data_IF_040761496785
#
_entry.id   IF_040761496785
#
_cell.length_a   1.000
_cell.length_b   1.000
_cell.length_c   1.000
_cell.angle_alpha   90.00
_cell.angle_beta   90.00
_cell.angle_gamma   90.00
#
_symmetry.space_group_name_H-M   'P 1'
#
loop_
_entity.id
_entity.type
_entity.pdbx_description
1 polymer ?
#
# COMPACT_ATOMS: atom_id res chain seq x y z
N UNK A 1 41.54 12.55 8.10
CA UNK A 1 41.98 11.27 8.74
C UNK A 1 40.98 11.00 9.35
N UNK A 2 39.51 10.94 8.80
CA UNK A 2 38.50 10.15 9.41
C UNK A 2 38.24 8.94 8.40
N UNK A 3 38.60 7.75 9.20
CA UNK A 3 38.18 6.49 7.97
C UNK A 3 36.70 6.24 8.34
N UNK A 4 35.63 6.49 7.37
CA UNK A 4 34.83 5.87 7.34
C UNK A 4 34.61 5.08 6.70
N UNK A 5 33.94 3.87 7.95
CA UNK A 5 33.52 2.66 8.11
C UNK A 5 32.96 1.94 6.79
N UNK A 6 33.28 1.46 5.81
CA UNK A 6 32.30 0.99 4.75
C UNK A 6 31.87 -0.23 5.75
N UNK A 7 30.50 -0.55 5.37
CA UNK A 7 29.82 -1.61 5.90
C UNK A 7 29.35 -2.13 4.68
N UNK A 8 29.98 -3.35 4.27
CA UNK A 8 29.61 -4.41 3.35
C UNK A 8 28.27 -5.23 3.80
N UNK A 9 27.01 -4.82 3.33
CA UNK A 9 25.60 -5.66 3.63
C UNK A 9 25.53 -6.63 2.47
N UNK A 10 25.35 -7.83 2.75
CA UNK A 10 24.84 -9.04 2.07
C UNK A 10 23.89 -8.73 0.66
N UNK A 11 23.61 -8.86 -0.40
CA UNK A 11 22.01 -9.04 -1.16
C UNK A 11 21.42 -9.63 -0.77
N UNK A 12 21.71 -10.94 0.50
CA UNK A 12 20.39 -11.45 0.84
C UNK A 12 21.10 -12.46 1.84
N UNK A 13 20.19 -12.72 3.16
CA UNK A 13 20.50 -13.91 4.02
C UNK A 13 20.07 -14.86 4.46
N UNK A 14 20.41 -15.83 4.68
CA UNK A 14 19.50 -17.27 4.36
C UNK A 14 19.35 -17.44 5.89
N UNK A 15 18.40 -17.90 6.41
CA UNK A 15 18.16 -18.58 8.08
C UNK A 15 16.78 -19.57 7.82
N UNK A 16 17.15 -20.89 8.20
CA UNK A 16 15.82 -22.21 8.25
C UNK A 16 15.53 -22.23 6.65
N UNK A 17 14.20 -21.69 7.30
CA UNK A 17 13.47 -21.83 5.49
C UNK A 17 13.25 -19.94 4.55
N UNK A 18 13.56 -19.45 5.87
CA UNK A 18 13.70 -17.88 5.30
C UNK A 18 14.81 -17.25 4.24
N UNK A 19 14.49 -16.54 3.53
CA UNK A 19 15.38 -15.94 2.90
C UNK A 19 15.22 -14.27 2.93
N UNK A 20 15.84 -13.31 3.52
CA UNK A 20 15.85 -11.83 3.79
C UNK A 20 16.41 -11.44 2.32
N UNK A 21 15.57 -10.88 1.36
CA UNK A 21 16.69 -10.05 0.25
C UNK A 21 16.36 -8.67 0.72
N UNK A 22 17.75 -8.31 0.83
CA UNK A 22 18.32 -6.86 1.17
C UNK A 22 17.64 -5.76 0.27
N UNK A 23 18.13 -5.45 -0.94
CA UNK A 23 17.43 -4.73 -2.11
C UNK A 23 16.51 -4.81 -2.18
N UNK A 24 15.76 -5.74 -2.37
CA UNK A 24 13.79 -5.71 -2.25
C UNK A 24 13.47 -5.51 -1.09
N UNK A 25 13.69 -5.57 -0.10
CA UNK A 25 13.34 -5.21 1.38
C UNK A 25 11.98 -6.24 1.41
N UNK A 26 12.51 -7.66 1.11
CA UNK A 26 11.54 -9.15 1.11
C UNK A 26 11.96 -9.94 2.56
N UNK A 27 11.13 -10.67 3.13
CA UNK A 27 11.09 -11.80 3.54
C UNK A 27 10.27 -13.30 2.67
N UNK A 28 10.77 -14.53 2.45
CA UNK A 28 10.67 -14.90 2.06
C UNK A 28 10.33 -16.43 2.75
N UNK A 29 9.43 -17.32 2.50
CA UNK A 29 9.58 -18.43 3.35
C UNK A 29 9.10 -19.45 2.56
N UNK A 30 10.30 -20.52 2.12
CA UNK A 30 10.31 -20.89 0.92
C UNK A 30 9.81 -20.45 -0.29
N UNK A 31 9.13 -20.48 -0.98
CA UNK A 31 8.50 -19.55 -2.36
C UNK A 31 7.42 -18.77 -1.94
N UNK A 32 6.52 -18.40 -0.69
CA UNK A 32 5.98 -17.85 -0.20
C UNK A 32 6.45 -16.51 0.32
N UNK A 33 6.44 -14.98 -0.33
CA UNK A 33 6.64 -13.87 0.36
C UNK A 33 5.59 -13.53 1.38
N UNK A 34 6.79 -13.23 2.82
CA UNK A 34 6.16 -12.57 4.12
C UNK A 34 6.53 -11.48 3.62
N UNK A 35 5.44 -10.01 4.08
CA UNK A 35 5.48 -9.01 4.38
C UNK A 35 6.26 -8.62 5.36
N UNK A 36 7.04 -7.79 5.59
CA UNK A 36 7.57 -6.63 7.06
C UNK A 36 7.28 -5.19 6.95
N UNK A 37 6.52 -4.85 7.54
CA UNK A 37 6.26 -3.19 7.73
C UNK A 37 8.43 -2.96 7.99
N UNK A 38 7.96 -1.53 7.19
CA UNK A 38 9.54 -1.32 7.25
C UNK A 38 10.31 -1.17 8.30
N UNK A 39 9.68 -0.99 10.11
CA UNK A 39 10.50 -0.91 11.12
C UNK A 39 10.75 -2.25 11.44
N UNK A 40 9.71 -3.47 10.69
CA UNK A 40 9.95 -5.04 11.38
C UNK A 40 11.07 -5.50 10.71
N UNK A 41 11.44 -5.15 9.14
CA UNK A 41 12.26 -5.69 8.30
C UNK A 41 13.49 -4.99 8.75
N UNK A 42 14.01 -3.77 8.93
CA UNK A 42 15.20 -2.99 9.77
C UNK A 42 15.15 -4.10 10.96
N UNK A 43 14.38 -4.18 11.54
CA UNK A 43 14.88 -5.25 12.95
C UNK A 43 15.09 -6.17 12.83
N UNK A 44 14.61 -7.24 11.69
CA UNK A 44 14.79 -8.65 11.34
C UNK A 44 16.17 -8.59 10.40
N UNK A 45 16.37 -7.72 9.77
CA UNK A 45 17.58 -7.21 9.25
C UNK A 45 18.64 -6.77 10.29
N UNK A 46 18.79 -6.34 11.36
CA UNK A 46 19.65 -6.01 12.32
C UNK A 46 19.69 -7.52 13.23
N UNK A 47 18.60 -8.29 13.49
CA UNK A 47 18.87 -9.43 13.98
C UNK A 47 19.43 -10.60 13.32
N UNK A 48 19.16 -10.30 11.79
CA UNK A 48 19.89 -11.72 11.24
C UNK A 48 21.67 -11.23 10.76
N UNK A 49 21.77 -9.76 10.66
CA UNK A 49 22.93 -9.42 10.38
C UNK A 49 23.79 -9.40 12.10
N UNK A 50 23.45 -9.59 13.14
CA UNK A 50 23.61 -9.92 14.23
C UNK A 50 23.58 -11.02 14.85
N UNK A 51 23.53 -12.14 14.46
CA UNK A 51 22.74 -13.32 14.28
C UNK A 51 23.70 -14.31 15.45
N UNK A 52 23.33 -14.78 16.31
CA UNK A 52 24.27 -15.80 17.57
C UNK A 52 24.75 -14.85 18.70
N UNK A 53 24.80 -13.29 18.18
CA UNK A 53 25.03 -12.32 19.33
C UNK A 53 23.68 -12.03 20.24
N UNK A 54 23.72 -11.51 21.27
CA UNK A 54 23.12 -11.01 22.51
C UNK A 54 23.29 -9.57 22.27
N UNK A 55 22.00 -8.70 21.71
CA UNK A 55 21.59 -7.46 21.30
C UNK A 55 21.50 -6.68 22.54
N UNK A 56 21.68 -5.47 23.03
CA UNK A 56 21.26 -4.87 23.91
C UNK A 56 19.88 -4.55 23.36
N UNK A 57 19.11 -3.94 24.37
CA UNK A 57 17.75 -2.94 23.53
C UNK A 57 18.09 -1.60 23.89
N UNK A 58 18.66 -0.97 24.06
CA UNK A 58 19.08 0.62 23.41
C UNK A 58 19.89 0.47 22.10
N UNK A 59 20.92 -0.27 21.98
CA UNK A 59 22.03 -0.84 21.22
C UNK A 59 20.54 -1.32 19.66
N UNK A 60 19.54 -2.31 19.72
CA UNK A 60 18.50 -2.22 18.91
C UNK A 60 18.32 -1.23 18.74
N UNK A 61 17.60 0.01 19.87
CA UNK A 61 16.63 1.36 19.44
C UNK A 61 17.29 2.10 18.81
N UNK A 62 19.15 2.21 18.96
CA UNK A 62 19.54 3.38 18.46
C UNK A 62 20.05 2.81 17.02
N UNK A 63 20.05 1.39 16.80
CA UNK A 63 20.39 1.17 15.03
C UNK A 63 19.12 1.56 14.32
N UNK A 64 17.53 0.76 14.91
CA UNK A 64 16.45 1.02 14.38
C UNK A 64 16.00 2.15 14.30
N UNK A 65 15.71 2.75 15.21
CA UNK A 65 14.75 3.68 15.23
C UNK A 65 16.00 5.39 15.80
N UNK A 66 17.42 5.61 15.22
CA UNK A 66 18.30 6.47 15.01
C UNK A 66 17.82 7.85 15.29
N UNK A 67 16.38 8.34 14.61
CA UNK A 67 16.15 9.62 14.63
C UNK A 67 14.54 9.82 14.78
N UNK A 68 14.52 8.99 16.02
CA UNK A 68 13.19 8.94 16.56
C UNK A 68 13.37 8.01 18.18
N UNK A 69 12.82 8.89 19.18
CA UNK A 69 12.88 8.53 20.51
C UNK A 69 11.77 7.44 20.31
N UNK A 70 11.81 6.41 20.57
CA UNK A 70 10.69 5.59 20.87
C UNK A 70 11.23 4.39 22.40
N UNK A 71 10.12 4.24 23.01
CA UNK A 71 10.12 3.54 24.26
C UNK A 71 10.71 1.50 24.41
N UNK A 72 10.83 1.45 24.91
CA UNK A 72 11.34 -0.02 25.52
C UNK A 72 10.29 -1.54 25.03
N UNK A 73 9.01 -0.73 25.35
CA UNK A 73 7.43 -1.39 24.86
C UNK A 73 7.03 -1.67 23.52
N UNK A 74 7.59 -0.51 22.37
CA UNK A 74 7.71 -0.51 21.07
C UNK A 74 8.47 -1.38 20.70
N UNK A 75 9.87 -1.44 21.01
CA UNK A 75 10.61 -2.90 20.53
C UNK A 75 9.96 -4.10 21.04
N UNK A 76 9.73 -4.32 22.17
CA UNK A 76 9.01 -5.56 22.73
C UNK A 76 7.74 -5.70 21.83
N UNK A 77 7.46 -5.19 21.75
CA UNK A 77 6.07 -5.14 20.45
C UNK A 77 6.32 -5.82 18.96
N UNK A 78 7.20 -5.00 18.39
CA UNK A 78 7.70 -5.18 17.27
C UNK A 78 8.83 -6.83 17.10
N UNK A 79 9.15 -7.33 18.50
CA UNK A 79 9.88 -8.57 18.49
C UNK A 79 8.93 -9.43 18.67
N UNK A 80 7.28 -9.18 19.30
CA UNK A 80 6.41 -10.43 19.09
C UNK A 80 5.41 -10.19 17.99
N UNK A 81 5.86 -9.33 17.10
CA UNK A 81 4.83 -9.46 15.78
C UNK A 81 5.84 -10.40 15.04
N UNK A 82 7.23 -9.91 14.71
CA UNK A 82 8.19 -11.13 14.31
C UNK A 82 8.01 -12.40 14.62
N UNK A 83 7.97 -12.47 16.46
CA UNK A 83 7.63 -14.11 16.69
C UNK A 83 6.47 -14.70 15.75
N UNK A 84 5.38 -13.90 15.73
CA UNK A 84 3.91 -14.42 15.22
C UNK A 84 4.19 -14.75 13.73
N UNK A 85 5.12 -13.81 12.76
CA UNK A 85 5.06 -13.83 11.39
C UNK A 85 6.36 -15.50 11.53
N UNK A 86 7.50 -15.29 11.81
CA UNK A 86 8.76 -16.30 12.09
C UNK A 86 7.96 -17.45 12.45
N UNK A 87 7.30 -17.75 13.58
CA UNK A 87 7.30 -18.74 14.35
C UNK A 87 5.43 -19.48 14.34
N UNK A 88 4.34 -18.97 12.93
CA UNK A 88 3.06 -19.37 13.01
C UNK A 88 2.71 -20.41 13.84
N UNK A 89 3.64 -21.44 13.82
CA UNK A 89 2.65 -23.03 14.67
C UNK A 89 3.06 -22.96 16.04
N UNK A 90 3.75 -22.21 16.43
CA UNK A 90 4.01 -21.76 18.31
C UNK A 90 5.18 -23.12 18.37
N UNK A 91 6.17 -23.78 17.36
CA UNK A 91 6.97 -24.69 17.45
C UNK A 91 8.20 -23.47 18.25
N UNK A 92 8.48 -24.69 19.48
CA UNK A 92 9.43 -24.28 20.57
C UNK A 92 10.97 -23.73 19.91
N UNK A 93 11.03 -23.51 19.09
CA UNK A 93 12.04 -22.58 18.54
C UNK A 93 11.94 -21.09 18.50
N UNK A 94 12.04 -20.16 19.24
CA UNK A 94 12.19 -18.98 19.89
C UNK A 94 13.31 -18.74 18.72
N UNK A 95 13.07 -18.48 17.15
CA UNK A 95 14.03 -17.84 16.81
C UNK A 95 14.84 -16.32 17.03
N UNK A 96 13.98 -15.56 17.70
CA UNK A 96 14.54 -14.46 18.46
C UNK A 96 13.67 -15.01 19.88
N UNK A 97 15.05 -14.80 20.41
CA UNK A 97 15.06 -15.40 22.41
C UNK A 97 15.00 -13.98 23.02
N UNK A 98 14.20 -13.86 24.19
CA UNK A 98 14.70 -12.94 25.05
C UNK A 98 15.91 -13.30 26.07
N UNK A 99 16.43 -12.65 25.94
CA UNK A 99 17.42 -12.74 27.36
C UNK A 99 17.56 -11.12 28.30
N UNK A 100 16.91 -12.02 29.01
CA UNK A 100 16.42 -11.55 30.62
C UNK A 100 17.15 -9.96 31.14
N UNK A 101 16.69 -9.06 31.10
CA UNK A 101 17.35 -7.60 31.64
C UNK A 101 18.33 -7.40 31.19
N UNK A 102 18.80 -7.67 29.57
CA UNK A 102 19.76 -7.41 28.59
C UNK A 102 18.83 -7.16 27.40
N UNK A 103 18.29 -8.14 26.69
CA UNK A 103 17.56 -7.55 25.53
C UNK A 103 17.57 -9.08 24.35
N UNK A 104 17.80 -9.28 23.04
CA UNK A 104 17.46 -9.97 22.18
C UNK A 104 18.28 -10.66 21.47
N UNK A 105 18.38 -11.84 21.64
CA UNK A 105 19.44 -13.38 20.73
C UNK A 105 18.54 -13.35 19.26
N UNK A 106 19.16 -13.38 18.10
CA UNK A 106 18.16 -14.13 17.15
C UNK A 106 19.35 -15.66 17.03
N UNK A 107 18.26 -16.71 17.20
CA UNK A 107 19.33 -18.03 17.40
C UNK A 107 19.69 -18.57 16.04
N UNK A 108 19.10 -18.23 14.90
CA UNK A 108 19.06 -19.69 13.59
C UNK A 108 20.45 -19.05 13.53
N UNK A 109 21.19 -19.86 12.97
CA UNK A 109 22.47 -20.03 11.76
C UNK A 109 21.79 -19.19 10.63
N UNK A 110 22.50 -18.14 10.19
CA UNK A 110 22.44 -17.19 8.97
C UNK A 110 23.34 -17.93 8.12
N UNK A 111 22.98 -17.54 6.66
CA UNK A 111 24.09 -18.19 5.78
C UNK A 111 23.96 -16.71 4.62
N UNK A 112 24.98 -16.13 4.51
CA UNK A 112 25.14 -14.77 3.26
C UNK A 112 25.19 -15.67 1.88
N UNK A 113 23.84 -14.95 1.37
CA UNK A 113 24.38 -15.78 -0.53
C UNK A 113 24.83 -14.33 -1.01
N UNK A 114 25.89 -14.50 -2.01
CA UNK A 114 26.79 -13.37 -1.92
C UNK A 114 26.15 -13.80 -4.01
N UNK A 115 25.26 -13.18 -4.50
CA UNK A 115 25.37 -13.14 -5.93
C UNK A 115 25.58 -11.28 -6.07
N UNK A 116 27.06 -11.16 -6.45
CA UNK A 116 27.58 -9.77 -7.13
C UNK A 116 26.88 -8.14 -6.56
N UNK A 117 26.22 -8.41 -5.54
CA UNK A 117 25.60 -6.90 -5.41
C UNK A 117 25.73 -6.59 -3.52
N UNK A 118 27.15 -5.89 -3.97
CA UNK A 118 27.37 -5.08 -2.64
C UNK A 118 26.57 -3.67 -2.01
N UNK A 119 25.86 -3.44 -1.39
CA UNK A 119 25.25 -2.14 -1.11
C UNK A 119 26.48 -1.39 -0.47
N UNK A 120 26.92 -0.25 -0.79
CA UNK A 120 27.93 0.61 0.02
C UNK A 120 26.99 1.50 0.36
N UNK A 121 26.69 1.52 1.53
CA UNK A 121 26.33 2.71 2.54
C UNK A 121 27.26 3.73 3.25
N UNK A 122 26.67 4.68 2.34
CA UNK A 122 27.59 6.54 2.47
C UNK A 122 26.79 6.85 3.81
N UNK A 123 27.02 7.50 5.07
CA UNK A 123 26.54 7.87 6.05
C UNK A 123 26.19 9.64 5.74
N UNK A 124 24.80 9.43 5.87
CA UNK A 124 23.74 10.84 4.89
C UNK A 124 23.02 10.80 3.91
N UNK A 125 22.47 10.98 3.57
CA UNK A 125 21.51 10.78 2.10
C UNK A 125 21.46 9.84 1.46
N UNK A 126 20.73 9.01 1.31
CA UNK A 126 20.07 8.27 0.80
C UNK A 126 19.60 8.76 -0.93
N UNK A 127 20.46 8.99 -1.86
CA UNK A 127 20.44 9.40 -2.94
C UNK A 127 20.30 8.31 -4.17
N UNK A 128 18.83 8.45 -4.12
CA UNK A 128 18.77 7.28 -5.61
C UNK A 128 20.10 7.26 -6.92
N UNK A 129 20.79 6.42 -7.34
CA UNK A 129 21.47 6.64 -8.45
C UNK A 129 20.71 5.68 -9.36
N UNK A 130 19.89 6.49 -10.38
CA UNK A 130 19.37 5.55 -11.41
C UNK A 130 20.56 5.07 -12.51
N UNK A 131 21.54 4.11 -12.37
CA UNK A 131 21.96 3.52 -13.22
C UNK A 131 21.37 3.24 -14.46
N UNK A 132 21.67 4.44 -15.59
CA UNK A 132 21.41 3.56 -17.02
C UNK A 132 22.31 2.60 -17.77
N UNK A 133 21.06 1.62 -17.87
CA UNK A 133 21.83 0.24 -18.88
C UNK A 133 22.23 0.83 -20.12
N UNK A 134 23.33 1.07 -20.22
CA UNK A 134 24.27 0.68 -21.48
C UNK A 134 24.33 -0.47 -21.66
N UNK A 135 24.01 -1.14 -22.34
CA UNK A 135 24.02 -2.55 -23.12
C UNK A 135 25.48 -2.53 -23.73
N UNK A 136 26.56 -2.95 -23.44
CA UNK A 136 27.78 -2.76 -24.58
C UNK A 136 28.34 -4.27 -24.30
N UNK A 137 28.33 -4.53 -25.24
CA UNK A 137 29.04 -6.42 -25.63
C UNK A 137 30.11 -6.42 -25.59
N UNK A 138 30.79 -7.42 -24.99
CA UNK A 138 31.88 -7.57 -25.46
C UNK A 138 31.94 -9.15 -25.28
N UNK A 139 32.40 -9.72 -26.52
CA UNK A 139 32.65 -11.29 -26.92
C UNK A 139 34.40 -11.61 -25.92
N UNK A 140 34.44 -13.00 -25.53
CA UNK A 140 35.25 -13.37 -25.38
C UNK A 140 35.33 -14.97 -26.43
N UNK A 141 36.75 -15.25 -26.44
CA UNK A 141 36.60 -15.89 -28.09
C UNK A 141 35.91 -16.89 -28.67
N UNK A 142 36.15 -17.22 -29.87
CA UNK A 142 35.36 -18.28 -30.59
C UNK A 142 36.60 -19.44 -30.82
N UNK A 143 35.52 -20.79 -30.25
CA UNK A 143 35.70 -22.09 -31.64
C UNK A 143 35.19 -22.40 -32.58
N UNK A 144 35.37 -22.31 -33.35
CA UNK A 144 34.32 -22.01 -34.86
C UNK A 144 34.03 -23.45 -34.82
N UNK A 145 32.67 -23.40 -34.84
CA UNK A 145 31.72 -25.02 -35.13
C UNK A 145 31.65 -24.51 -36.80
N UNK A 146 31.54 -25.92 -37.67
CA UNK A 146 30.46 -26.08 -39.21
C UNK A 146 29.65 -25.23 -39.61
N UNK A 147 29.78 -25.12 -40.68
CA UNK A 147 28.30 -24.14 -41.57
C UNK A 147 26.94 -24.62 -41.38
N UNK A 148 26.78 -26.13 -41.49
CA UNK A 148 25.70 -26.52 -40.91
C UNK A 148 25.49 -26.49 -39.80
N UNK A 149 25.36 -26.06 -38.75
CA UNK A 149 25.50 -25.94 -37.57
C UNK A 149 24.43 -24.36 -37.45
N UNK A 150 25.06 -23.32 -37.93
CA UNK A 150 24.65 -22.37 -37.96
C UNK A 150 23.02 -22.22 -38.93
N UNK A 151 23.22 -23.03 -39.78
CA UNK A 151 21.56 -22.83 -40.60
C UNK A 151 21.06 -23.62 -39.56
N UNK A 152 20.49 -24.66 -38.96
CA UNK A 152 19.48 -24.99 -37.90
C UNK A 152 19.66 -24.23 -36.96
N UNK A 153 20.17 -23.80 -36.52
CA UNK A 153 20.57 -22.58 -35.37
C UNK A 153 19.45 -21.13 -35.75
N UNK A 154 19.63 -20.95 -36.93
CA UNK A 154 18.81 -19.67 -37.34
C UNK A 154 17.45 -20.12 -37.72
N UNK A 155 17.24 -21.26 -38.24
CA UNK A 155 15.91 -21.73 -38.12
C UNK A 155 15.05 -22.17 -36.92
N UNK A 156 15.12 -22.53 -35.82
CA UNK A 156 15.19 -22.56 -34.81
C UNK A 156 14.83 -21.22 -33.80
N UNK A 157 15.29 -20.19 -34.28
CA UNK A 157 15.62 -18.63 -33.76
C UNK A 157 14.25 -18.36 -34.79
N UNK A 158 14.05 -18.24 -35.84
CA UNK A 158 13.12 -17.98 -36.28
C UNK A 158 11.84 -18.48 -35.82
N UNK A 159 11.79 -19.83 -35.55
CA UNK A 159 10.16 -20.01 -35.13
C UNK A 159 10.39 -19.82 -33.86
N UNK A 160 11.32 -19.57 -32.64
CA UNK A 160 11.21 -18.99 -31.81
C UNK A 160 10.82 -17.41 -31.39
N UNK A 161 11.17 -16.64 -32.45
CA UNK A 161 11.00 -15.34 -32.50
C UNK A 161 9.65 -15.76 -33.44
N UNK A 162 8.80 -16.36 -33.90
CA UNK A 162 7.48 -16.76 -34.49
C UNK A 162 6.63 -16.79 -33.22
N UNK A 163 6.78 -18.15 -32.98
CA UNK A 163 6.10 -18.65 -31.58
C UNK A 163 6.33 -17.32 -30.20
N UNK A 164 6.94 -16.65 -30.22
CA UNK A 164 7.30 -15.78 -29.28
C UNK A 164 6.39 -14.75 -29.52
N UNK A 165 6.54 -14.04 -30.64
CA UNK A 165 5.95 -13.16 -31.70
C UNK A 165 4.63 -13.34 -31.79
N UNK A 166 3.77 -14.71 -31.77
CA UNK A 166 2.38 -14.81 -31.56
C UNK A 166 2.03 -15.17 -30.34
N UNK A 167 2.64 -15.10 -29.48
CA UNK A 167 1.98 -15.15 -28.03
C UNK A 167 2.24 -13.80 -27.33
N UNK A 168 3.57 -13.02 -27.69
CA UNK A 168 2.82 -11.64 -27.31
C UNK A 168 1.85 -11.02 -28.18
N UNK A 169 1.67 -11.53 -29.37
CA UNK A 169 0.69 -10.74 -29.91
C UNK A 169 -0.74 -11.05 -29.80
N UNK A 170 -1.04 -12.13 -29.15
CA UNK A 170 -2.04 -13.14 -28.56
C UNK A 170 -2.07 -12.11 -26.83
N UNK A 171 -0.89 -12.07 -26.44
CA UNK A 171 -1.21 -11.80 -24.72
C UNK A 171 -1.51 -9.97 -24.71
N UNK A 172 -0.85 -9.10 -25.91
CA UNK A 172 -1.19 -7.80 -26.34
C UNK A 172 -2.90 -7.81 -26.80
N UNK A 173 -3.06 -8.84 -27.62
CA UNK A 173 -4.49 -8.72 -28.29
C UNK A 173 -5.35 -9.05 -27.03
N UNK A 174 -5.41 -9.66 -25.95
CA UNK A 174 -5.84 -10.63 -24.87
C UNK A 174 -6.27 -9.36 -23.47
N UNK A 175 -4.93 -8.21 -23.74
CA UNK A 175 -5.04 -6.82 -22.72
C UNK A 175 -5.76 -6.13 -23.01
N UNK A 176 -5.84 -6.25 -24.32
CA UNK A 176 -6.88 -4.96 -25.17
C UNK A 176 -8.02 -5.22 -24.81
N UNK A 177 -8.49 -4.40 -24.03
CA UNK A 177 -10.09 -4.31 -23.41
C UNK A 177 -11.21 -3.55 -24.66
N UNK A 178 -11.80 -3.97 -24.81
CA UNK A 178 -12.69 -3.04 -25.71
C UNK A 178 -12.83 -1.80 -25.80
N UNK A 179 -11.83 -1.11 -27.04
CA UNK A 179 -11.30 0.16 -27.42
C UNK A 179 -11.90 1.66 -26.62
N UNK A 180 -11.72 2.41 -26.69
CA UNK A 180 -12.21 4.01 -26.40
C UNK A 180 -13.65 3.51 -26.86
N UNK A 181 -14.17 3.35 -28.18
CA UNK A 181 -15.09 3.67 -28.65
C UNK A 181 -16.11 2.54 -28.33
N UNK A 182 -15.55 1.05 -28.08
CA UNK A 182 -16.41 0.21 -28.03
C UNK A 182 -16.85 0.42 -26.28
N UNK A 183 -15.78 0.71 -25.46
CA UNK A 183 -16.33 1.51 -23.91
C UNK A 183 -17.33 1.98 -23.82
N UNK A 184 -17.26 3.17 -24.44
CA UNK A 184 -18.21 3.91 -24.40
C UNK A 184 -19.55 3.81 -24.93
N UNK A 185 -19.87 2.70 -26.38
CA UNK A 185 -20.83 2.22 -26.86
C UNK A 185 -21.07 1.56 -25.95
N UNK A 186 -20.85 0.09 -25.32
CA UNK A 186 -21.34 -0.35 -23.99
C UNK A 186 -21.90 -0.07 -22.67
N UNK A 187 -20.86 1.42 -22.86
CA UNK A 187 -21.67 2.22 -21.30
C UNK A 187 -22.67 3.29 -21.64
N UNK A 188 -23.01 3.87 -23.40
CA UNK A 188 -24.03 4.18 -23.77
C UNK A 188 -25.17 3.32 -23.79
N UNK A 189 -25.02 1.81 -24.69
CA UNK A 189 -25.90 1.25 -23.83
C UNK A 189 -26.25 0.60 -22.51
N UNK A 190 -25.91 0.33 -21.80
CA UNK A 190 -25.90 0.37 -20.65
C UNK A 190 -27.11 1.50 -19.52
N UNK A 191 -26.68 2.94 -19.93
CA UNK A 191 -27.46 3.62 -19.87
C UNK A 191 -28.52 3.87 -20.20
N UNK A 192 -28.99 3.64 -21.27
CA UNK A 192 -29.90 3.56 -22.03
C UNK A 192 -30.98 2.47 -21.28
N UNK A 193 -30.43 1.38 -20.80
CA UNK A 193 -31.03 0.19 -20.34
C UNK A 193 -31.68 0.33 -18.60
N UNK A 194 -30.78 1.41 -18.05
CA UNK A 194 -30.91 1.75 -16.68
C UNK A 194 -31.66 2.94 -16.62
N UNK A 195 -32.87 3.37 -17.41
CA UNK A 195 -33.34 5.24 -17.48
C UNK A 195 -33.91 5.66 -16.41
N UNK A 196 -34.01 4.36 -14.99
CA UNK A 196 -34.29 5.40 -13.55
C UNK A 196 -33.81 6.00 -12.60
N UNK A 197 -31.81 5.46 -13.15
CA UNK A 197 -31.19 5.47 -12.27
C UNK A 197 -29.72 6.92 -12.25
N UNK A 198 -29.97 7.21 -11.44
CA UNK A 198 -29.11 8.82 -11.38
C UNK A 198 -27.57 8.12 -11.79
N UNK A 199 -27.15 8.35 -13.02
CA UNK A 199 -25.16 7.91 -13.01
C UNK A 199 -24.57 8.79 -12.22
N UNK A 200 -23.49 8.41 -11.67
CA UNK A 200 -22.82 9.09 -10.96
C UNK A 200 -21.21 9.62 -11.99
N UNK A 201 -21.04 10.80 -11.86
CA UNK A 201 -20.00 11.41 -13.05
C UNK A 201 -18.60 11.69 -12.02
N UNK A 202 -17.82 11.80 -13.20
CA UNK A 202 -17.03 12.61 -12.93
C UNK A 202 -17.26 13.95 -12.75
N UNK A 203 -16.82 14.98 -11.57
CA UNK A 203 -17.21 16.27 -10.86
C UNK A 203 -18.48 16.30 -9.84
N UNK A 204 -19.12 15.07 -10.12
CA UNK A 204 -20.31 14.47 -8.98
C UNK A 204 -19.51 14.84 -7.52
N UNK A 205 -20.35 16.05 -6.80
CA UNK A 205 -20.57 15.69 -5.21
C UNK A 205 -21.31 14.36 -4.62
N UNK A 206 -20.52 13.71 -3.53
CA UNK A 206 -21.18 12.46 -3.11
C UNK A 206 -21.06 12.30 -1.49
N UNK A 207 -21.97 11.62 -1.25
CA UNK A 207 -22.26 11.42 0.24
C UNK A 207 -21.08 9.68 0.34
N UNK A 208 -20.43 9.12 1.38
CA UNK A 208 -20.43 8.16 1.62
C UNK A 208 -20.33 7.91 2.58
N UNK A 209 -21.61 6.37 2.32
CA UNK A 209 -21.97 5.83 3.53
C UNK A 209 -21.42 4.12 3.95
N UNK A 210 -20.49 3.88 4.84
CA UNK A 210 -20.55 2.72 5.47
C UNK A 210 -21.57 1.96 5.50
N UNK A 211 -21.67 0.74 5.38
CA UNK A 211 -22.70 -0.39 6.18
C UNK A 211 -22.51 -1.42 6.75
N UNK A 212 -21.73 -1.08 8.16
CA UNK A 212 -21.67 -1.22 9.27
C UNK A 212 -23.09 -1.86 9.94
N UNK A 213 -23.54 -2.55 10.45
CA UNK A 213 -24.56 -3.09 11.09
C UNK A 213 -25.28 -2.21 12.26
N UNK A 214 -26.51 -1.41 12.02
CA UNK A 214 -27.41 -0.99 13.16
C UNK A 214 -27.74 0.47 12.86
N UNK A 215 -26.50 1.45 12.10
CA UNK A 215 -26.62 2.76 11.53
C UNK A 215 -25.60 3.22 10.19
N UNK A 216 -25.69 2.68 9.22
CA UNK A 216 -24.49 3.23 8.10
C UNK A 216 -24.40 4.74 8.14
N UNK A 217 -22.70 5.31 8.72
CA UNK A 217 -22.47 6.24 8.69
C UNK A 217 -22.05 7.08 7.88
N UNK A 218 -21.94 8.09 7.54
CA UNK A 218 -21.29 9.03 6.41
C UNK A 218 -19.73 9.00 6.74
N UNK A 219 -18.72 9.40 5.85
CA UNK A 219 -17.73 10.05 5.94
C UNK A 219 -17.88 11.53 5.75
N UNK A 220 -17.14 11.58 6.93
CA UNK A 220 -16.88 12.88 7.85
C UNK A 220 -15.40 13.45 7.88
N UNK A 221 -14.78 14.69 7.32
CA UNK A 221 -14.10 15.49 7.59
C UNK A 221 -13.98 16.21 8.90
N UNK A 222 -13.16 16.24 9.88
CA UNK A 222 -13.19 17.01 11.47
C UNK A 222 -12.17 17.14 11.57
N UNK A 223 -12.00 17.70 12.94
CA UNK A 223 -10.61 17.77 13.74
C UNK A 223 -9.33 18.41 13.29
N UNK A 224 -9.26 19.44 13.15
CA UNK A 224 -7.92 20.13 12.42
C UNK A 224 -6.27 19.50 13.19
N UNK A 225 -5.78 18.67 12.31
CA UNK A 225 -5.00 17.67 12.93
C UNK A 225 -3.57 18.50 13.42
N UNK A 226 -3.40 19.51 12.71
CA UNK A 226 -2.12 20.88 12.71
C UNK A 226 -2.21 21.23 14.40
N UNK A 227 -3.57 21.19 15.04
CA UNK A 227 -4.19 22.29 16.17
C UNK A 227 -3.08 20.85 17.79
N UNK A 228 -3.11 19.75 17.36
CA UNK A 228 -2.94 18.79 18.07
C UNK A 228 -1.31 18.48 18.20
N UNK A 229 -1.20 18.06 19.27
CA UNK A 229 0.28 17.83 19.75
C UNK A 229 0.46 16.75 19.58
N UNK A 230 -0.15 15.90 19.46
CA UNK A 230 0.44 14.34 18.75
C UNK A 230 0.94 13.90 17.34
N UNK A 231 0.02 15.84 16.48
CA UNK A 231 0.12 15.58 15.07
C UNK A 231 1.34 16.43 14.51
N UNK A 232 2.46 17.25 15.19
CA UNK A 232 3.31 18.06 15.38
C UNK A 232 4.22 17.28 14.70
N UNK A 233 4.40 16.36 14.05
CA UNK A 233 5.54 15.63 12.95
C UNK A 233 4.85 15.12 11.43
N UNK A 234 3.86 15.37 11.88
CA UNK A 234 2.50 15.18 10.21
C UNK A 234 2.08 16.28 9.41
N UNK A 235 2.65 16.83 9.31
CA UNK A 235 2.66 18.42 8.75
C UNK A 235 1.69 18.69 7.57
N UNK A 236 1.41 17.61 6.80
CA UNK A 236 0.76 17.75 5.37
C UNK A 236 -0.68 17.49 5.59
N UNK A 237 -0.95 16.39 6.63
CA UNK A 237 -2.46 16.35 7.24
C UNK A 237 -3.11 17.79 7.62
N UNK A 238 -4.29 17.77 7.02
CA UNK A 238 -5.13 18.67 7.46
C UNK A 238 -6.05 18.46 8.53
N UNK A 239 -7.26 17.31 8.10
CA UNK A 239 -8.28 17.20 8.54
C UNK A 239 -8.71 15.60 9.35
N UNK A 240 -8.56 14.77 10.34
CA UNK A 240 -9.03 13.80 10.80
C UNK A 240 -10.48 13.50 9.85
N UNK A 241 -10.61 11.70 9.71
CA UNK A 241 -11.94 11.38 8.95
C UNK A 241 -12.43 10.51 10.01
N UNK A 242 -13.80 10.41 10.42
CA UNK A 242 -14.29 9.64 10.89
C UNK A 242 -15.57 9.05 10.34
N UNK A 243 -16.57 8.13 11.14
CA UNK A 243 -18.24 8.74 10.42
C UNK A 243 -18.73 9.22 11.30
N UNK A 244 -19.50 9.96 10.36
CA UNK A 244 -20.82 11.11 11.46
C UNK A 244 -22.01 10.59 10.93
N UNK A 245 -23.07 10.69 11.62
CA UNK A 245 -24.74 10.63 11.31
C UNK A 245 -25.55 11.40 10.59
N UNK A 246 -25.13 12.39 10.27
CA UNK A 246 -25.39 13.83 9.58
C UNK A 246 -24.61 13.48 8.00
N UNK A 247 -24.89 13.36 7.03
CA UNK A 247 -24.47 13.44 5.70
C UNK A 247 -23.21 14.21 5.27
N UNK A 248 -24.05 15.99 5.68
CA UNK A 248 -23.05 16.66 5.54
C UNK A 248 -23.23 17.70 6.68
N UNK A 249 -22.08 17.25 8.14
CA UNK A 249 -22.36 17.90 9.48
C UNK A 249 -22.16 19.23 9.13
N UNK A 250 -20.94 20.00 8.31
CA UNK A 250 -20.21 21.48 8.32
C UNK A 250 -19.33 21.74 7.27
N UNK A 251 -20.47 22.18 6.61
CA UNK A 251 -20.20 23.14 5.18
C UNK A 251 -19.34 22.07 4.46
N UNK A 252 -19.72 21.15 3.85
CA UNK A 252 -18.90 20.16 3.18
C UNK A 252 -18.22 19.08 3.70
N UNK A 253 -18.39 19.03 5.21
CA UNK A 253 -17.32 17.87 5.84
C UNK A 253 -17.95 16.81 5.30
N UNK A 254 -19.15 16.63 5.12
CA UNK A 254 -19.27 14.98 4.68
C UNK A 254 -19.50 15.02 3.00
N UNK A 255 -19.24 15.90 2.09
CA UNK A 255 -19.78 16.27 1.05
C UNK A 255 -18.08 15.92 0.09
N UNK A 256 -18.14 15.04 -0.88
CA UNK A 256 -16.62 14.58 -1.49
C UNK A 256 -17.21 14.88 -2.75
N UNK A 257 -16.39 15.62 -3.97
CA UNK A 257 -16.41 15.69 -5.13
C UNK A 257 -15.13 14.63 -5.85
N UNK A 258 -15.83 13.94 -6.64
CA UNK A 258 -15.38 12.39 -7.23
C UNK A 258 -14.06 13.51 -7.93
N UNK A 259 -13.20 13.22 -8.47
CA UNK A 259 -12.23 14.60 -9.03
C UNK A 259 -11.16 12.98 -10.17
N UNK A 260 -11.51 12.99 -11.11
CA UNK A 260 -10.46 12.13 -11.95
C UNK A 260 -9.03 11.81 -11.90
N UNK A 261 -8.55 10.82 -11.55
CA UNK A 261 -7.00 10.75 -11.43
C UNK A 261 -6.63 9.69 -12.60
N UNK A 262 -7.63 9.73 -13.38
CA UNK A 262 -7.26 8.45 -14.60
C UNK A 262 -7.06 9.22 -16.34
N UNK A 263 -7.56 10.61 -15.63
CA UNK A 263 -7.69 11.48 -17.34
C UNK A 263 -9.23 11.46 -17.50
N UNK A 264 -10.37 10.84 -17.31
CA UNK A 264 -11.18 11.26 -17.59
C UNK A 264 -12.00 12.68 -17.33
N UNK A 265 -13.00 13.06 -18.22
CA UNK A 265 -13.38 14.47 -18.30
C UNK A 265 -14.11 14.70 -17.40
N UNK A 266 -14.63 15.68 -16.74
CA UNK A 266 -15.84 16.64 -15.80
C UNK A 266 -16.97 15.83 -16.74
N UNK A 267 -17.89 15.71 -16.11
CA UNK A 267 -19.36 15.37 -16.46
C UNK A 267 -19.44 13.71 -17.29
N UNK A 268 -18.38 13.02 -17.33
CA UNK A 268 -17.89 11.96 -17.98
C UNK A 268 -18.06 10.66 -16.73
N UNK A 269 -19.22 9.54 -17.07
CA UNK A 269 -19.75 8.34 -16.06
C UNK A 269 -18.75 7.69 -15.13
N UNK A 270 -18.45 8.10 -14.02
CA UNK A 270 -17.66 7.17 -12.79
C UNK A 270 -18.12 5.84 -13.40
N UNK A 271 -16.82 5.09 -13.47
CA UNK A 271 -16.90 3.34 -13.75
C UNK A 271 -16.25 2.47 -12.75
N UNK A 272 -16.52 1.35 -12.38
CA UNK A 272 -15.66 0.61 -12.05
C UNK A 272 -14.06 0.63 -12.41
N UNK A 273 -13.00 0.28 -11.78
CA UNK A 273 -12.15 0.44 -11.92
C UNK A 273 -11.14 1.54 -12.78
N UNK A 274 -11.99 2.97 -12.99
CA UNK A 274 -11.81 4.13 -12.50
C UNK A 274 -11.03 4.78 -10.94
N UNK A 275 -9.84 5.34 -11.43
CA UNK A 275 -9.25 6.26 -10.51
C UNK A 275 -9.02 7.52 -10.33
N UNK A 276 -9.36 7.62 -9.15
CA UNK A 276 -9.98 8.92 -8.56
C UNK A 276 -9.34 9.69 -7.35
N UNK A 277 -9.25 10.81 -7.78
CA UNK A 277 -9.09 11.82 -5.74
C UNK A 277 -10.59 11.95 -5.34
N UNK A 278 -10.67 11.64 -3.60
CA UNK A 278 -11.84 12.35 -3.23
C UNK A 278 -11.41 14.02 -2.82
N UNK A 279 -11.72 15.10 -3.17
CA UNK A 279 -11.95 16.19 -2.85
C UNK A 279 -12.97 16.73 -1.80
N UNK A 280 -12.54 16.85 -0.54
CA UNK A 280 -13.93 17.31 0.46
C UNK A 280 -13.92 19.00 0.18
N UNK A 281 -15.26 18.91 0.36
CA UNK A 281 -16.00 20.27 -0.09
C UNK A 281 -16.06 21.79 1.05
N UNK A 282 -15.59 20.58 2.88
CA UNK A 282 -14.81 21.92 3.63
C UNK A 282 -13.48 22.65 2.85
N UNK A 283 -13.60 23.99 3.03
CA UNK A 283 -12.03 24.37 2.45
C UNK A 283 -11.04 24.45 3.16
N UNK A 284 -11.10 23.76 4.76
CA UNK A 284 -9.72 23.48 5.15
C UNK A 284 -9.09 22.09 5.06
N UNK A 285 -10.36 21.26 4.33
CA UNK A 285 -9.47 19.71 4.11
C UNK A 285 -9.08 19.29 3.22
N UNK A 286 -9.02 19.66 2.19
CA UNK A 286 -8.50 19.28 0.44
C UNK A 286 -8.72 17.71 0.40
N UNK A 287 -8.42 16.92 -0.01
CA UNK A 287 -8.30 15.63 -0.64
C UNK A 287 -8.20 14.02 0.24
N UNK A 288 -8.76 13.75 0.74
CA UNK A 288 -8.80 12.00 1.03
C UNK A 288 -7.49 10.84 0.87
N UNK A 289 -6.71 11.31 1.92
CA UNK A 289 -5.63 10.38 1.64
C UNK A 289 -5.28 9.37 2.61
N UNK A 290 -3.98 8.24 2.24
CA UNK A 290 -3.81 7.58 3.41
C UNK A 290 -2.64 7.64 4.22
N UNK A 291 -2.41 8.40 5.32
CA UNK A 291 -0.73 8.32 5.70
C UNK A 291 -0.49 6.75 6.25
N UNK A 292 0.01 6.62 5.78
CA UNK A 292 1.27 5.25 5.82
C UNK A 292 2.07 5.55 6.54
N UNK A 293 2.58 6.59 7.66
CA UNK A 293 3.78 6.69 8.96
C UNK A 293 2.35 6.60 10.21
N UNK A 294 1.49 5.79 10.45
CA UNK A 294 0.87 5.61 11.54
C UNK A 294 1.24 5.03 12.58
N UNK A 295 2.88 4.75 12.40
CA UNK A 295 3.20 4.37 13.04
C UNK A 295 4.43 5.15 14.27
N UNK A 296 4.33 6.35 13.84
CA UNK A 296 4.62 7.40 14.92
C UNK A 296 3.29 8.20 15.87
N UNK A 297 1.87 7.62 15.57
CA UNK A 297 1.23 8.30 16.17
C UNK A 297 0.63 6.92 16.90
N UNK A 298 0.61 7.08 18.12
CA UNK A 298 0.73 6.61 19.39
C UNK A 298 -0.75 5.99 19.77
N UNK A 299 -1.83 7.28 19.45
CA UNK A 299 -2.98 7.52 19.38
C UNK A 299 -3.72 6.58 18.60
N UNK A 300 -3.17 5.88 17.69
CA UNK A 300 -3.58 4.66 16.73
C UNK A 300 -3.24 3.07 16.77
N UNK A 301 -1.96 3.08 17.98
CA UNK A 301 -2.05 1.52 18.43
C UNK A 301 -2.37 0.87 18.53
N UNK A 302 -3.47 1.36 18.98
CA UNK A 302 -4.87 0.27 19.52
C UNK A 302 -5.58 -0.64 18.54
N UNK A 303 -5.99 0.47 17.12
CA UNK A 303 -5.90 -0.44 15.83
C UNK A 303 -4.94 -1.08 15.60
N UNK A 304 -4.75 -2.31 16.21
CA UNK A 304 -4.13 -3.44 15.47
C UNK A 304 -4.74 -4.23 14.08
N UNK A 305 -4.08 -4.51 12.86
CA UNK A 305 -3.77 -4.98 12.29
C UNK A 305 -4.04 -4.44 10.55
N UNK A 306 -2.38 -3.92 10.68
CA UNK A 306 -1.96 -3.17 9.33
C UNK A 306 -2.79 -2.19 8.99
N UNK A 307 -3.57 -1.31 9.64
CA UNK A 307 -4.63 -0.30 9.54
C UNK A 307 -3.59 0.89 9.15
N UNK A 308 -3.96 1.27 7.73
CA UNK A 308 -3.12 3.13 7.30
C UNK A 308 -4.38 3.86 7.57
N UNK A 309 -4.06 4.79 8.95
CA UNK A 309 -5.43 5.53 9.01
C UNK A 309 -5.57 6.69 8.15
N UNK A 310 -6.93 6.78 7.87
CA UNK A 310 -6.96 7.98 6.62
C UNK A 310 -7.36 9.29 6.96
N UNK A 311 -6.98 10.65 6.20
CA UNK A 311 -7.13 11.80 6.96
C UNK A 311 -7.69 12.45 5.37
N UNK A 312 -7.46 14.06 5.69
CA UNK A 312 -6.61 14.47 4.24
C UNK A 312 -5.95 15.34 4.19
N UNK A 313 -5.18 16.01 3.02
CA UNK A 313 -4.17 16.56 2.85
C UNK A 313 -4.75 17.67 1.72
N UNK A 314 -3.98 18.50 1.77
CA UNK A 314 -3.86 19.51 0.35
C UNK A 314 -3.50 19.06 -0.84
N UNK A 315 -2.53 18.28 -0.58
CA UNK A 315 -2.65 17.36 -2.13
C UNK A 315 -3.80 16.19 -2.62
N UNK A 316 -3.65 16.27 -3.88
CA UNK A 316 -4.98 15.05 -4.34
C UNK A 316 -4.10 13.85 -3.96
N UNK A 317 -2.98 13.74 -3.88
CA UNK A 317 -1.87 12.33 -4.10
C UNK A 317 -0.20 12.93 -2.98
N UNK A 318 -0.24 12.49 -2.26
CA UNK A 318 0.90 13.60 -1.56
C UNK A 318 2.34 12.61 -1.73
N UNK A 319 1.80 11.04 -1.62
CA UNK A 319 3.20 9.99 -1.42
C UNK A 319 2.72 8.86 -2.92
N UNK A 320 3.02 8.89 -4.08
CA UNK A 320 2.54 7.91 -4.49
C UNK A 320 1.58 6.71 -4.52
N UNK A 321 0.08 7.40 -4.92
CA UNK A 321 -0.97 6.74 -4.83
C UNK A 321 -1.89 7.00 -3.40
N UNK A 322 -1.24 7.27 -2.65
CA UNK A 322 -1.63 7.29 -0.95
C UNK A 322 -3.00 8.09 -1.36
N UNK A 323 -3.39 8.96 -2.09
CA UNK A 323 -4.75 9.94 -2.31
C UNK A 323 -5.42 9.57 -3.34
N UNK A 324 -4.88 8.28 -4.20
CA UNK A 324 -5.42 7.84 -5.49
C UNK A 324 -6.30 6.19 -5.04
N UNK A 325 -7.86 6.01 -5.66
CA UNK A 325 -8.66 5.63 -5.01
C UNK A 325 -9.21 4.88 -6.00
N UNK A 326 -9.22 3.74 -5.97
CA UNK A 326 -9.99 2.74 -7.13
C UNK A 326 -11.25 2.31 -6.79
N UNK A 327 -12.03 2.54 -7.53
CA UNK A 327 -13.20 2.40 -7.47
C UNK A 327 -13.68 0.87 -8.14
N UNK A 328 -14.21 -0.02 -6.96
CA UNK A 328 -14.17 -1.81 -6.82
C UNK A 328 -15.84 -1.55 -7.08
N UNK A 329 -16.48 -3.15 -7.06
CA UNK A 329 -17.58 -3.87 -6.72
C UNK A 329 -17.24 -5.15 -6.84
N UNK A 330 -18.29 -5.45 -6.37
CA UNK A 330 -18.41 -7.01 -6.19
C UNK A 330 -19.08 -7.80 -7.38
N UNK A 331 -19.37 -6.98 -7.87
CA UNK A 331 -20.60 -7.54 -9.05
C UNK A 331 -20.40 -6.97 -10.55
N UNK A 332 -19.85 -6.29 -10.39
CA UNK A 332 -19.24 -5.15 -11.57
C UNK A 332 -18.15 -5.36 -12.17
N UNK A 333 -18.19 -5.83 -13.53
CA UNK A 333 -16.61 -5.81 -14.42
C UNK A 333 -16.06 -4.30 -14.52
N UNK A 334 -14.60 -4.28 -14.97
CA UNK A 334 -14.13 -2.71 -15.00
C UNK A 334 -14.89 -2.61 -16.47
N UNK A 335 -14.72 -0.67 -16.17
CA UNK A 335 -16.15 0.03 -17.18
C UNK A 335 -17.30 0.16 -17.00
N UNK A 336 -17.83 -0.72 -16.26
CA UNK A 336 -19.51 -0.75 -15.24
C UNK A 336 -20.07 0.32 -14.82
N UNK A 337 -20.94 1.40 -15.33
CA UNK A 337 -21.18 2.97 -14.46
C UNK A 337 -21.66 2.46 -13.07
N UNK A 338 -20.89 3.41 -12.50
CA UNK A 338 -21.56 3.58 -11.02
C UNK A 338 -23.03 4.44 -10.87
N UNK A 339 -24.14 4.13 -10.81
CA UNK A 339 -24.98 4.63 -10.16
C UNK A 339 -25.56 5.21 -8.62
N UNK A 340 -25.72 6.40 -8.39
CA UNK A 340 -26.54 6.77 -7.37
C UNK A 340 -27.27 5.30 -6.18
N UNK A 341 -27.14 4.95 -5.06
CA UNK A 341 -27.00 3.79 -4.03
C UNK A 341 -26.61 2.62 -4.77
N UNK A 342 -25.45 2.32 -5.68
CA UNK A 342 -24.90 1.37 -5.28
C UNK A 342 -23.91 1.38 -4.61
N UNK A 343 -23.73 -0.10 -4.11
CA UNK A 343 -22.53 -0.59 -3.16
C UNK A 343 -21.17 -1.04 -3.83
N UNK A 344 -20.27 0.12 -3.53
CA UNK A 344 -18.96 -0.02 -4.39
C UNK A 344 -18.06 0.02 -3.18
N UNK A 345 -16.64 -0.91 -3.18
CA UNK A 345 -15.53 -0.86 -2.66
C UNK A 345 -14.48 0.81 -3.23
N UNK A 346 -13.80 0.99 -2.24
CA UNK A 346 -12.83 2.06 -2.72
C UNK A 346 -11.62 1.60 -1.83
N UNK A 347 -10.68 0.79 -2.96
CA UNK A 347 -9.33 0.61 -2.62
C UNK A 347 -8.31 1.57 -2.95
N UNK A 348 -7.26 2.00 -2.03
CA UNK A 348 -6.41 2.69 -1.97
C UNK A 348 -5.18 1.65 -3.00
N UNK A 349 -4.98 3.24 -3.71
CA UNK A 349 -3.74 2.43 -4.94
C UNK A 349 -2.16 2.84 -4.28
N UNK A 350 -2.10 3.49 -3.07
CA UNK A 350 -1.18 2.97 -2.48
C UNK A 350 -0.35 2.09 -2.00
N UNK A 351 0.91 1.42 -3.04
CA UNK A 351 1.48 0.53 -3.10
C UNK A 351 1.41 -0.36 -4.49
N UNK A 352 0.28 0.07 -5.28
CA UNK A 352 0.15 -0.29 -6.31
C UNK A 352 1.15 0.13 -7.91
N UNK A 353 1.97 -0.40 -8.30
CA UNK A 353 2.27 0.12 -9.73
C UNK A 353 1.74 0.13 -10.65
N UNK A 354 1.91 0.91 -11.64
CA UNK A 354 0.69 0.80 -13.34
C UNK A 354 1.17 -0.60 -13.85
N UNK A 355 2.21 -1.47 -13.23
CA UNK A 355 2.30 -2.76 -13.87
C UNK A 355 1.85 -4.10 -13.17
N UNK A 356 0.82 -3.38 -12.28
CA UNK A 356 0.14 -5.07 -11.06
C UNK A 356 0.96 -5.68 -10.58
N UNK A 357 2.64 -5.63 -10.27
CA UNK A 357 3.29 -6.35 -9.90
C UNK A 357 3.85 -6.43 -8.15
N UNK A 358 3.12 -4.86 -7.68
CA UNK A 358 3.14 -5.24 -6.52
C UNK A 358 1.78 -5.17 -5.77
N UNK A 359 1.17 -5.69 -5.41
CA UNK A 359 -0.35 -5.71 -5.07
C UNK A 359 -0.22 -5.85 -3.25
N UNK A 360 0.10 -4.85 -2.63
CA UNK A 360 -0.37 -4.60 -1.47
C UNK A 360 -1.74 -3.28 -1.59
N UNK A 361 -2.24 -3.76 -1.72
CA UNK A 361 -4.11 -2.38 -2.17
C UNK A 361 -4.29 -2.68 -0.97
N UNK A 362 -5.61 -1.91 -0.33
CA UNK A 362 -6.25 -1.77 0.70
C UNK A 362 -7.58 -1.31 0.67
N UNK A 363 -8.81 -1.91 1.57
CA UNK A 363 -9.85 -1.42 1.54
C UNK A 363 -10.21 0.24 2.06
N UNK A 364 -10.75 0.70 1.87
CA UNK A 364 -10.95 2.34 3.01
C UNK A 364 -12.20 1.38 3.78
N UNK A 365 -11.98 0.96 4.84
CA UNK A 365 -13.16 0.48 5.93
C UNK A 365 -13.27 1.17 7.01
N UNK A 366 -14.40 0.80 8.09
CA UNK A 366 -14.24 0.91 9.22
C UNK A 366 -14.09 0.36 10.13
N UNK A 367 -13.45 0.85 10.98
CA UNK A 367 -12.28 -0.08 12.41
C UNK A 367 -12.48 0.71 13.50
N UNK A 368 -12.68 0.25 14.97
CA UNK A 368 -12.07 0.82 16.02
C UNK A 368 -13.41 1.78 16.96
N UNK A 369 -13.01 2.66 17.58
CA UNK A 369 -14.04 3.74 18.27
C UNK A 369 -13.53 4.83 18.19
N UNK A 370 -14.38 5.70 18.11
CA UNK A 370 -13.48 7.40 17.69
C UNK A 370 -13.69 7.86 19.57
N UNK A 371 -14.13 7.32 20.26
CA UNK A 371 -14.14 7.75 22.14
C UNK A 371 -12.38 6.93 22.10
N UNK A 372 -11.45 5.91 21.46
CA UNK A 372 -10.86 5.52 21.77
C UNK A 372 -9.45 6.02 21.72
N UNK A 373 -9.16 6.83 20.67
CA UNK A 373 -8.78 7.92 20.88
C UNK A 373 -9.10 9.71 21.52
N UNK A 374 -8.01 9.98 22.62
CA UNK A 374 -8.58 10.59 23.11
C UNK A 374 -8.39 12.15 22.61
N UNK A 375 -7.23 12.46 21.52
CA UNK A 375 -7.11 13.17 20.57
C UNK A 375 -8.36 14.03 20.05
N UNK A 376 -9.25 12.75 19.54
CA UNK A 376 -10.65 13.02 19.01
C UNK A 376 -11.63 12.38 19.80
N UNK A 377 -11.88 12.31 21.12
CA UNK A 377 -13.22 11.68 21.97
C UNK A 377 -13.93 12.60 22.14
N UNK A 378 -13.77 14.12 22.15
CA UNK A 378 -13.92 15.12 22.12
C UNK A 378 -15.38 15.61 21.34
N UNK A 379 -15.68 14.46 20.04
CA UNK A 379 -16.41 14.62 19.60
C UNK A 379 -18.03 13.95 18.89
N UNK A 380 -19.15 14.83 19.59
CA UNK A 380 -20.03 13.59 19.67
C UNK A 380 -20.82 13.24 18.57
N UNK A 381 -21.48 12.09 18.19
CA UNK A 381 -22.20 11.87 16.94
C UNK A 381 -21.43 11.31 16.28
N UNK A 382 -19.84 10.94 16.40
CA UNK A 382 -19.23 9.99 15.18
C UNK A 382 -18.74 8.75 16.03
N UNK A 383 -18.87 7.94 15.70
CA UNK A 383 -18.57 6.27 16.01
C UNK A 383 -17.59 5.51 15.64
N UNK A 384 -17.04 5.45 14.17
CA UNK A 384 -15.76 4.76 13.86
C UNK A 384 -14.69 5.50 13.26
N UNK A 385 -13.44 4.89 12.91
CA UNK A 385 -12.52 5.58 12.41
C UNK A 385 -12.55 4.51 11.06
N UNK A 386 -12.16 6.05 10.18
CA UNK A 386 -11.88 5.02 8.78
C UNK A 386 -10.15 4.65 8.57
N UNK A 387 -10.66 3.39 7.95
CA UNK A 387 -8.93 3.25 8.03
C UNK A 387 -8.74 2.42 6.77
N UNK A 388 -7.39 1.79 6.37
CA UNK A 388 -7.24 1.18 5.07
C UNK A 388 -6.83 -0.41 5.67
N UNK A 389 -7.31 -1.44 5.52
CA UNK A 389 -6.93 -2.80 5.76
C UNK A 389 -5.74 -3.18 4.48
N UNK A 390 -5.31 -3.86 4.87
CA UNK A 390 -3.59 -4.39 3.88
C UNK A 390 -4.09 -5.72 3.77
N UNK A 391 -4.82 -6.26 2.80
CA UNK A 391 -4.05 -7.72 2.84
C UNK A 391 -4.42 -7.94 1.08
N UNK A 392 -2.94 -9.31 0.85
CA UNK A 392 -3.10 -9.87 -0.35
C UNK A 392 -4.09 -10.43 -1.41
N UNK A 393 -5.13 -11.12 -0.53
CA UNK A 393 -6.07 -12.28 -0.77
C UNK A 393 -7.85 -11.27 -0.16
N UNK A 394 -8.07 -10.48 0.00
CA UNK A 394 -9.70 -10.00 -0.10
C UNK A 394 -10.47 -10.20 -1.92
N UNK A 395 -11.47 -11.26 -1.46
CA UNK A 395 -12.81 -10.80 -2.21
C UNK A 395 -13.85 -9.88 -1.67
N UNK A 396 -13.94 -8.38 -1.91
CA UNK A 396 -14.64 -8.26 -1.29
C UNK A 396 -15.77 -7.71 -0.32
N UNK A 397 -15.80 -7.97 0.79
CA UNK A 397 -16.68 -8.32 1.62
C UNK A 397 -17.90 -7.72 1.76
N UNK A 398 -19.10 -8.32 1.81
CA UNK A 398 -20.00 -6.69 1.92
C UNK A 398 -20.49 -6.03 2.64
N UNK A 399 -19.48 -6.33 4.01
CA UNK A 399 -19.62 -5.59 5.31
C UNK A 399 -18.21 -4.38 4.94
N UNK A 400 -17.63 -4.41 4.18
CA UNK A 400 -16.58 -3.33 3.79
C UNK A 400 -17.15 -2.19 2.64
N UNK A 401 -18.38 -2.48 1.89
CA UNK A 401 -18.90 -1.84 1.11
C UNK A 401 -19.45 -0.31 1.49
N UNK A 402 -19.45 0.48 1.02
CA UNK A 402 -19.51 1.78 0.39
C UNK A 402 -20.64 1.94 -0.32
N UNK A 403 -21.93 2.91 0.18
CA UNK A 403 -23.28 3.19 -0.47
C UNK A 403 -22.33 4.61 -0.83
N UNK A 404 -22.19 5.03 -2.33
CA UNK A 404 -22.64 6.09 -2.48
C UNK A 404 -23.73 6.63 -3.11
N UNK A 405 -24.32 8.08 -2.78
CA UNK A 405 -25.36 8.94 -3.24
C UNK A 405 -25.03 10.14 -3.85
N UNK A 406 -25.46 10.90 -4.64
CA UNK A 406 -25.38 12.18 -3.78
C UNK A 406 -25.27 13.16 -3.35
N UNK A 407 -24.39 14.10 -3.22
CA UNK A 407 -24.57 15.33 -1.57
C UNK A 407 -25.67 15.52 -2.16
N UNK A 408 -26.82 15.86 -1.54
CA UNK A 408 -27.73 17.16 -1.39
C UNK A 408 -27.18 18.60 -1.10
N UNK A 409 -27.54 19.40 -2.15
CA UNK A 409 -27.11 20.67 -1.88
C UNK A 409 -28.42 21.53 -1.47
N UNK A 410 -28.08 21.28 -0.32
CA UNK A 410 -29.30 22.64 0.29
C UNK A 410 -29.62 23.66 -0.20
#
# INVERSE_FOLDING_TARGET
>A
MDDAKHVEIPASYRFGTFVLDVPERRLWREDEAIQLVPKQFDLLLFFVANAGRVTKKQEILDAVWANTFVEETTLARNVSLLRKLLEPDGSRKQLIETVPKVGYRFTPEVTEADENNLLIVEEQTVHYFRGEETISQTSSPTRRLSPAFALAVTAVLFIVIAVSGYSVYQSVSAESGPGPDARAAKQRALIAATSDRNVIKIGSVVNLQNRYPNDGSYLDAWGQVWSKPEFKKVPTETMFVSTHRNPDRDNGSGSWEVVSASGKNKGEPLAVGDRVHLGNMNPNAGYLDVCGWTEHLPVFEKFLDQTGAVFTTRSPNRDNGTGTWIIRSANGEDGTPIFEGDSIAIESSYFINDAGKNRVSGFLIVAGKVKDIPAFNDHEGSKLVFTQNVSFKQTVPDIWTITISKAVSE
#
